data_IF_864463401100
#
_entry.id   IF_864463401100
#
_cell.length_a   1.000
_cell.length_b   1.000
_cell.length_c   1.000
_cell.angle_alpha   90.00
_cell.angle_beta   90.00
_cell.angle_gamma   90.00
#
_symmetry.space_group_name_H-M   'P 1'
#
loop_
_entity.id
_entity.type
_entity.pdbx_description
1 polymer ?
#
# COMPACT_ATOMS: atom_id res chain seq x y z
N UNK A 1 -11.47 2.39 3.80
CA UNK A 1 -9.85 1.68 3.10
C UNK A 1 -8.86 2.84 4.05
N UNK A 2 -7.77 2.19 3.75
CA UNK A 2 -6.71 2.91 4.18
C UNK A 2 -5.70 3.36 3.16
N UNK A 3 -4.70 4.68 3.15
CA UNK A 3 -3.72 4.44 2.52
C UNK A 3 -2.41 5.07 3.13
N UNK A 4 -1.21 4.52 2.97
CA UNK A 4 0.11 5.08 3.52
C UNK A 4 0.80 5.69 2.12
N UNK A 5 1.06 6.88 2.41
CA UNK A 5 1.92 7.85 1.93
C UNK A 5 3.52 8.18 2.54
N UNK A 6 4.51 7.46 2.25
CA UNK A 6 5.72 7.51 2.86
C UNK A 6 5.71 6.95 3.96
N UNK A 7 5.42 7.56 5.33
CA UNK A 7 5.25 7.01 6.43
C UNK A 7 4.14 7.68 6.99
N UNK A 8 2.85 8.24 6.48
CA UNK A 8 1.50 8.25 7.22
C UNK A 8 0.63 7.95 6.63
N UNK A 9 -0.52 7.42 7.46
CA UNK A 9 -1.57 6.54 6.86
C UNK A 9 -2.80 7.91 7.27
N UNK A 10 -3.09 7.63 6.14
CA UNK A 10 -4.79 8.52 5.75
C UNK A 10 -5.82 7.33 5.74
N UNK A 11 -6.77 7.41 6.13
CA UNK A 11 -8.14 7.08 6.25
C UNK A 11 -9.24 7.69 5.52
N UNK A 12 -10.47 7.11 4.72
CA UNK A 12 -11.57 7.50 4.31
C UNK A 12 -12.41 8.30 5.47
N UNK A 13 -12.29 9.06 5.54
CA UNK A 13 -13.79 10.01 6.70
C UNK A 13 -14.83 11.17 6.27
N UNK A 14 -15.69 11.08 7.09
CA UNK A 14 -16.73 12.06 6.17
C UNK A 14 -15.98 13.75 5.44
N UNK A 15 -16.38 13.80 4.88
CA UNK A 15 -15.62 15.06 3.69
C UNK A 15 -13.81 15.46 3.56
N UNK A 16 -13.21 13.83 3.32
CA UNK A 16 -12.41 13.10 3.35
C UNK A 16 -12.15 11.94 2.59
N UNK A 17 -12.89 11.93 1.35
CA UNK A 17 -13.10 10.94 0.38
C UNK A 17 -11.08 10.22 -0.14
N UNK A 18 -11.01 9.65 -0.29
CA UNK A 18 -9.59 8.90 -0.65
C UNK A 18 -9.67 8.38 -2.34
N UNK A 19 -9.00 8.38 -3.14
CA UNK A 19 -9.34 8.41 -4.11
C UNK A 19 -7.71 7.70 -5.01
N UNK A 20 -7.72 6.33 -5.30
CA UNK A 20 -6.49 5.94 -6.27
C UNK A 20 -6.78 5.36 -7.93
N UNK A 21 -5.90 6.15 -8.51
CA UNK A 21 -5.80 5.93 -10.05
C UNK A 21 -4.95 4.41 -10.03
N UNK A 22 -5.71 3.70 -10.79
CA UNK A 22 -4.59 2.50 -11.00
C UNK A 22 -4.59 2.47 -12.57
N UNK A 23 -3.04 1.76 -13.04
CA UNK A 23 -3.06 1.62 -14.17
C UNK A 23 -3.29 0.05 -14.24
N UNK A 24 -3.59 -0.44 -15.74
CA UNK A 24 -3.79 -1.58 -16.31
C UNK A 24 -2.91 -2.21 -15.70
N UNK A 25 -1.32 -2.23 -15.23
CA UNK A 25 -0.86 -2.57 -14.86
C UNK A 25 -1.08 -3.59 -13.23
N UNK A 26 -1.38 -2.37 -12.12
CA UNK A 26 -1.54 -2.52 -11.28
C UNK A 26 -2.65 -2.97 -11.28
N UNK A 27 -3.66 -2.77 -11.90
CA UNK A 27 -5.26 -3.85 -11.48
C UNK A 27 -4.93 -5.37 -11.82
N UNK A 28 -4.00 -5.78 -12.71
CA UNK A 28 -3.66 -7.18 -13.27
C UNK A 28 -3.00 -7.59 -11.58
N UNK A 29 -1.70 -6.79 -11.39
CA UNK A 29 -1.52 -7.25 -10.03
C UNK A 29 -2.28 -7.60 -9.05
N UNK A 30 -2.77 -6.70 -8.92
CA UNK A 30 -3.86 -6.71 -7.26
C UNK A 30 -4.52 -7.98 -7.74
N UNK A 31 -5.15 -8.21 -8.93
CA UNK A 31 -6.09 -9.28 -9.43
C UNK A 31 -5.52 -10.66 -8.96
N UNK A 32 -4.16 -10.73 -9.22
CA UNK A 32 -3.17 -11.96 -9.02
C UNK A 32 -3.18 -11.62 -7.13
N UNK A 33 -3.49 -11.34 -6.20
CA UNK A 33 -3.07 -11.16 -5.20
C UNK A 33 -3.32 -12.57 -4.50
N UNK A 34 -2.78 -12.94 -3.10
CA UNK A 34 -3.15 -14.49 -2.85
C UNK A 34 -4.11 -13.56 -1.59
N UNK A 35 -5.39 -14.49 -1.35
CA UNK A 35 -6.34 -14.40 -0.76
C UNK A 35 -6.21 -13.76 0.22
N UNK A 36 -5.44 -14.01 1.29
CA UNK A 36 -4.51 -13.75 2.63
C UNK A 36 -4.12 -12.69 2.72
N UNK A 37 -3.36 -12.11 1.25
CA UNK A 37 -2.50 -10.36 1.24
C UNK A 37 -4.10 -9.57 1.28
N UNK A 38 -3.20 -8.47 2.16
CA UNK A 38 -4.36 -7.79 2.69
C UNK A 38 -3.67 -6.13 2.03
N UNK A 39 -2.28 -6.13 1.56
CA UNK A 39 -2.01 -5.02 1.15
C UNK A 39 -1.24 -5.11 -0.47
N UNK A 40 -1.36 -4.17 -0.95
CA UNK A 40 -0.68 -3.58 -2.49
C UNK A 40 0.25 -2.49 -2.03
N UNK A 41 1.30 -2.53 -2.97
CA UNK A 41 1.98 -1.42 -2.34
C UNK A 41 2.80 -0.99 -3.98
N UNK A 42 3.21 -0.19 -4.89
CA UNK A 42 3.99 0.19 -5.67
C UNK A 42 5.31 0.70 -5.18
N UNK A 43 6.62 0.24 -5.58
CA UNK A 43 7.77 1.53 -5.12
C UNK A 43 8.30 1.72 -6.57
N UNK A 44 9.10 2.58 -6.16
CA UNK A 44 9.38 3.11 -7.65
C UNK A 44 11.08 2.22 -7.71
N UNK A 45 11.39 2.16 -9.43
CA UNK A 45 12.20 1.08 -9.84
C UNK A 45 14.03 1.52 -9.02
N UNK A 46 13.82 2.52 -8.80
CA UNK A 46 14.80 3.53 -8.17
C UNK A 46 14.88 3.77 -6.64
N UNK A 47 13.78 3.02 -6.05
CA UNK A 47 13.70 3.33 -5.04
C UNK A 47 15.15 3.12 -4.09
N UNK A 48 15.16 3.65 -3.12
CA UNK A 48 16.71 3.52 -2.27
C UNK A 48 16.07 2.61 -1.49
N UNK A 49 14.88 1.64 -1.10
CA UNK A 49 14.36 0.22 -0.36
C UNK A 49 15.09 -0.66 -1.53
N UNK A 50 16.46 -1.22 -1.39
CA UNK A 50 17.07 -2.12 -2.41
C UNK A 50 16.29 -3.47 -1.85
N UNK A 51 16.39 -3.72 -0.83
CA UNK A 51 15.61 -5.29 -0.68
C UNK A 51 14.24 -5.24 -0.69
N UNK A 52 13.43 -6.59 -1.08
CA UNK A 52 12.13 -6.82 -0.29
C UNK A 52 12.15 -7.06 0.54
N UNK A 53 12.72 -7.01 1.88
CA UNK A 53 13.11 -7.48 3.59
C UNK A 53 12.39 -5.69 3.24
N UNK A 54 12.97 -4.72 3.47
CA UNK A 54 12.39 -3.31 3.74
C UNK A 54 11.53 -2.67 3.16
N UNK A 55 10.96 -3.75 2.15
CA UNK A 55 9.83 -3.29 1.33
C UNK A 55 8.91 -3.88 1.96
N UNK A 56 8.86 -4.87 2.88
CA UNK A 56 7.63 -5.46 3.10
C UNK A 56 7.77 -5.30 4.84
N UNK A 57 9.15 -4.57 5.40
CA UNK A 57 9.02 -4.20 6.68
C UNK A 57 8.47 -2.84 6.64
N UNK A 58 8.46 -1.96 5.54
CA UNK A 58 7.68 -0.54 5.44
C UNK A 58 6.43 -1.11 5.30
N UNK A 59 5.79 -1.89 4.67
CA UNK A 59 4.48 -2.30 4.04
C UNK A 59 4.00 -2.60 5.67
N UNK A 60 4.70 -3.03 6.84
CA UNK A 60 3.91 -4.01 7.74
C UNK A 60 4.17 -2.89 9.01
N UNK A 61 5.01 -1.89 9.29
CA UNK A 61 5.24 -0.45 9.68
C UNK A 61 3.93 0.12 10.27
N UNK A 62 3.12 0.72 11.28
CA UNK A 62 1.94 1.18 11.58
C UNK A 62 0.69 0.73 11.27
N UNK A 63 0.89 -0.60 11.23
CA UNK A 63 -0.26 -1.18 10.46
C UNK A 63 -1.49 -1.54 12.21
N UNK A 64 -0.68 -1.62 13.41
CA UNK A 64 -1.40 -2.16 14.44
C UNK A 64 -2.44 -1.17 15.00
N UNK A 65 -2.41 -0.38 14.26
CA UNK A 65 -3.07 0.73 15.07
C UNK A 65 -5.16 0.65 14.51
N UNK A 66 -5.33 -0.49 14.31
CA UNK A 66 -6.84 -1.20 13.71
C UNK A 66 -7.23 -2.43 14.16
N UNK A 67 -7.19 -2.63 15.45
CA UNK A 67 -8.02 -3.59 16.48
C UNK A 67 -9.28 -2.55 17.09
#
# INVERSE_FOLDING_TARGET
MRVKIGQKWFAVEPGQPIMIEFSDGDKRNIAQMLPEATRYACFADDDPLVSNEEKLKWMSEGAEAAT
#
